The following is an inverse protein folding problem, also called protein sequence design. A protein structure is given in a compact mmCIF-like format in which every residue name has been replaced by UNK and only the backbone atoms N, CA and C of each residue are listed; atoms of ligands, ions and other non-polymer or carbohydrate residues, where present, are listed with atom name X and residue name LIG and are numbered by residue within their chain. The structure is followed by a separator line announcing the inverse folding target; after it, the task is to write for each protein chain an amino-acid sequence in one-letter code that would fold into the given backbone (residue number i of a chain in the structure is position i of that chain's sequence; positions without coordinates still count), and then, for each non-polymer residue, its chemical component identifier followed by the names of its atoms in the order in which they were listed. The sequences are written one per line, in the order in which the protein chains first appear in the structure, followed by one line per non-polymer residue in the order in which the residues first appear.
data_IF_441372013453
#
_entry.id   IF_441372013453
#
_cell.length_a   1.000
_cell.length_b   1.000
_cell.length_c   1.000
_cell.angle_alpha   90.00
_cell.angle_beta   90.00
_cell.angle_gamma   90.00
#
_symmetry.space_group_name_H-M   'P 1'
#
loop_
_entity.id
_entity.type
_entity.pdbx_description
1 polymer ?
#
# COMPACT_ATOMS: atom_id res chain seq x y z
N UNK A 1 4.47 113.82 137.33
CA UNK A 1 5.39 113.67 135.79
C UNK A 1 5.00 112.82 134.71
N UNK A 2 4.32 113.30 133.64
CA UNK A 2 3.84 112.43 133.21
C UNK A 2 4.14 110.88 132.08
N UNK A 3 3.90 109.77 132.63
CA UNK A 3 4.77 108.26 131.87
C UNK A 3 4.38 108.90 130.36
N UNK A 4 5.56 108.70 129.58
CA UNK A 4 4.93 109.20 128.18
C UNK A 4 4.70 107.97 127.54
N UNK A 5 3.87 107.25 127.61
CA UNK A 5 3.45 105.87 127.09
C UNK A 5 3.63 105.88 125.65
N UNK A 6 5.13 105.29 125.09
CA UNK A 6 5.43 105.68 124.10
C UNK A 6 4.57 104.43 123.01
N UNK A 7 3.52 104.82 122.69
CA UNK A 7 3.14 104.18 121.85
C UNK A 7 4.21 103.11 120.86
N UNK A 8 4.01 102.30 121.39
CA UNK A 8 4.98 100.76 120.49
C UNK A 8 4.31 100.24 119.06
N UNK A 9 2.95 100.52 118.59
CA UNK A 9 2.47 99.94 117.90
C UNK A 9 3.02 100.55 116.55
N UNK A 10 3.41 101.81 116.06
CA UNK A 10 4.57 102.13 114.85
C UNK A 10 5.33 101.11 114.91
N UNK A 11 6.11 101.21 115.83
CA UNK A 11 7.44 100.49 115.72
C UNK A 11 6.96 98.76 115.51
N UNK A 12 6.09 97.89 116.03
CA UNK A 12 5.84 96.86 115.54
C UNK A 12 5.35 96.98 114.00
N UNK A 13 4.28 97.99 114.14
CA UNK A 13 3.52 97.41 112.74
C UNK A 13 4.63 98.09 111.65
N UNK A 14 6.05 98.78 111.72
CA UNK A 14 6.91 98.95 110.83
C UNK A 14 7.67 97.40 110.90
N UNK A 15 8.16 96.53 111.81
CA UNK A 15 8.52 95.55 112.33
C UNK A 15 7.59 94.36 111.31
N UNK A 16 6.06 94.91 111.93
CA UNK A 16 5.77 93.30 110.71
C UNK A 16 5.95 93.29 109.29
N UNK A 17 5.30 95.18 108.73
CA UNK A 17 5.65 95.76 107.60
C UNK A 17 6.75 95.12 106.44
N UNK A 18 8.23 94.90 107.70
CA UNK A 18 9.42 94.37 107.21
C UNK A 18 9.13 93.60 107.12
N UNK A 19 8.94 92.14 108.32
CA UNK A 19 9.23 90.98 108.33
C UNK A 19 8.17 89.86 106.67
N UNK A 20 7.05 90.65 106.75
CA UNK A 20 5.73 90.32 105.68
C UNK A 20 6.72 90.78 104.22
N UNK A 21 7.07 92.12 104.10
CA UNK A 21 8.18 92.46 102.90
C UNK A 21 9.31 91.15 102.64
N UNK A 22 10.02 91.15 103.74
CA UNK A 22 10.72 90.09 103.36
C UNK A 22 10.14 89.08 103.22
N UNK A 23 9.65 88.21 103.80
CA UNK A 23 8.89 86.96 103.43
C UNK A 23 8.45 86.79 101.82
N UNK A 24 7.44 88.19 101.38
CA UNK A 24 7.04 87.97 100.33
C UNK A 24 8.45 88.41 98.98
N UNK A 25 9.37 89.08 99.60
CA UNK A 25 10.74 89.16 99.27
C UNK A 25 11.61 88.05 98.24
N UNK A 26 11.50 87.42 100.09
CA UNK A 26 12.44 86.09 99.94
C UNK A 26 11.60 84.46 99.51
N UNK A 27 10.35 84.68 99.27
CA UNK A 27 9.35 83.86 98.58
C UNK A 27 8.86 84.26 97.81
N UNK A 28 9.38 84.86 96.84
CA UNK A 28 8.20 85.50 95.05
C UNK A 28 8.62 84.29 94.41
N UNK A 29 9.31 83.12 94.42
CA UNK A 29 9.80 82.32 94.23
C UNK A 29 8.51 81.12 93.81
N UNK A 30 7.34 80.97 95.34
CA UNK A 30 6.17 80.50 95.32
C UNK A 30 5.65 80.65 94.14
N UNK A 31 5.17 81.21 93.81
CA UNK A 31 4.17 81.43 92.94
C UNK A 31 4.71 81.45 91.16
N UNK A 32 5.89 81.54 90.91
CA UNK A 32 7.01 81.41 90.25
C UNK A 32 6.99 79.66 89.27
N UNK A 33 7.06 78.95 90.67
CA UNK A 33 6.66 77.12 91.17
C UNK A 33 5.75 76.64 90.98
N UNK A 34 4.46 77.42 91.19
CA UNK A 34 3.37 77.26 91.39
C UNK A 34 2.76 77.47 89.85
N UNK A 35 3.45 78.41 89.10
CA UNK A 35 3.29 78.50 87.72
C UNK A 35 4.29 77.59 86.60
N UNK A 36 5.09 77.16 87.27
CA UNK A 36 5.92 76.15 86.15
C UNK A 36 5.30 74.89 86.41
N UNK A 37 4.69 74.67 88.06
CA UNK A 37 4.42 73.46 88.17
C UNK A 37 2.63 73.40 86.66
N UNK A 38 2.31 74.22 87.00
CA UNK A 38 0.68 74.22 86.86
C UNK A 38 1.04 73.97 84.84
N UNK A 39 2.20 74.98 84.14
CA UNK A 39 2.98 74.61 82.90
C UNK A 39 2.85 72.98 82.53
N UNK A 40 4.35 72.45 83.86
CA UNK A 40 4.43 71.17 83.42
C UNK A 40 3.31 70.12 83.74
N UNK A 41 2.24 70.63 84.33
CA UNK A 41 1.05 69.87 84.41
C UNK A 41 0.34 69.87 83.48
N UNK A 42 0.28 70.77 82.52
CA UNK A 42 -0.60 70.65 81.29
C UNK A 42 0.29 70.35 80.44
N UNK A 43 1.51 70.32 80.52
CA UNK A 43 2.52 69.59 79.07
C UNK A 43 2.45 68.37 79.87
N UNK A 44 2.78 67.66 80.90
CA UNK A 44 2.39 66.01 80.66
C UNK A 44 1.14 65.61 80.38
N UNK A 45 0.04 66.72 80.27
CA UNK A 45 -1.22 66.57 80.22
C UNK A 45 -1.48 66.32 78.84
N UNK A 46 -1.19 67.14 78.13
CA UNK A 46 -0.80 67.45 76.39
C UNK A 46 -0.46 65.97 76.17
N UNK A 47 1.00 65.66 76.55
CA UNK A 47 1.82 64.28 75.95
C UNK A 47 1.12 63.23 76.69
N UNK A 48 0.18 63.03 77.56
CA UNK A 48 -0.48 61.64 78.38
C UNK A 48 -1.64 61.64 76.70
N UNK A 49 -2.09 62.53 76.78
CA UNK A 49 -3.27 62.64 75.41
C UNK A 49 -2.63 62.40 74.37
N UNK A 50 -1.40 62.66 73.76
CA UNK A 50 -0.81 62.50 72.52
C UNK A 50 -0.74 61.04 72.70
N UNK A 51 -0.04 60.98 73.81
CA UNK A 51 0.69 59.13 73.63
C UNK A 51 -1.02 58.42 73.75
N UNK A 52 -1.84 58.73 74.54
CA UNK A 52 -2.94 58.18 74.50
C UNK A 52 -3.58 57.61 72.60
N UNK A 53 -3.62 58.87 71.88
CA UNK A 53 -3.95 58.73 70.41
C UNK A 53 -2.91 58.22 69.66
N UNK A 54 -1.59 58.12 69.98
CA UNK A 54 -0.91 57.11 69.21
C UNK A 54 -0.79 56.07 69.30
N UNK A 55 -1.05 55.34 70.85
CA UNK A 55 -1.15 53.86 71.15
C UNK A 55 -2.62 53.71 70.49
N UNK A 56 -3.74 54.38 70.16
CA UNK A 56 -5.03 53.92 69.39
C UNK A 56 -4.99 54.23 68.18
N UNK A 57 -3.77 55.08 67.26
CA UNK A 57 -3.21 54.86 65.97
C UNK A 57 -2.67 53.48 65.54
N UNK A 58 -1.33 53.24 66.63
CA UNK A 58 -0.80 52.07 66.60
C UNK A 58 -1.43 50.59 66.37
N UNK A 59 -2.95 50.47 67.07
CA UNK A 59 -4.05 49.65 67.53
C UNK A 59 -4.37 49.29 66.38
N UNK A 60 -4.95 50.24 65.66
CA UNK A 60 -5.60 50.32 64.47
C UNK A 60 -4.51 49.92 63.58
N UNK A 61 -3.50 50.20 63.07
CA UNK A 61 -2.37 50.05 62.24
C UNK A 61 -1.85 48.72 62.16
N UNK A 62 -1.96 47.84 63.90
CA UNK A 62 -1.78 46.44 63.73
C UNK A 62 -2.68 45.20 63.25
N UNK A 63 -4.29 46.26 63.37
CA UNK A 63 -5.47 45.43 63.10
C UNK A 63 -5.53 45.52 61.62
N UNK A 64 -5.23 46.58 60.41
CA UNK A 64 -4.88 46.50 59.51
C UNK A 64 -3.49 45.71 59.03
N UNK A 65 -2.35 45.68 59.38
CA UNK A 65 -1.38 44.87 59.12
C UNK A 65 -2.17 43.62 59.12
N UNK A 66 -2.64 42.69 60.07
CA UNK A 66 -2.98 41.24 60.20
C UNK A 66 -3.91 41.20 59.19
N UNK A 67 -4.95 42.40 59.09
CA UNK A 67 -6.03 42.05 57.93
C UNK A 67 -5.61 41.63 56.37
N UNK A 68 -4.57 42.64 56.08
CA UNK A 68 -3.23 42.61 54.91
C UNK A 68 -2.63 41.23 55.57
N UNK A 69 -2.21 41.15 56.47
CA UNK A 69 -1.38 39.64 55.84
C UNK A 69 -2.64 38.58 55.69
N UNK A 70 -3.53 38.16 56.03
CA UNK A 70 -5.01 37.29 55.84
C UNK A 70 -5.29 37.33 54.88
N UNK A 71 -5.49 38.55 54.16
CA UNK A 71 -6.05 38.38 52.40
C UNK A 71 -4.52 38.22 51.73
N UNK A 72 -3.56 38.34 52.10
CA UNK A 72 -1.89 38.16 51.14
C UNK A 72 -1.92 36.69 51.41
N UNK A 73 -2.58 35.92 52.53
CA UNK A 73 -1.83 34.60 52.65
C UNK A 73 -3.36 33.68 51.88
N UNK A 74 -4.21 34.35 51.97
CA UNK A 74 -5.71 33.60 51.26
C UNK A 74 -5.27 33.94 49.46
N UNK A 75 -4.93 34.73 49.10
CA UNK A 75 -4.63 35.21 47.86
C UNK A 75 -3.59 33.86 47.37
N UNK A 76 -2.80 34.11 48.05
CA UNK A 76 -1.31 33.06 48.22
C UNK A 76 -1.93 31.35 47.87
N UNK A 77 -3.00 31.05 48.65
CA UNK A 77 -3.39 29.65 48.68
C UNK A 77 -4.67 29.50 47.46
N UNK A 78 -4.89 30.64 47.09
CA UNK A 78 -6.09 30.67 45.88
C UNK A 78 -5.05 30.24 44.50
N UNK A 79 -3.81 30.96 44.47
CA UNK A 79 -3.14 30.91 43.57
C UNK A 79 -2.68 29.57 43.24
N UNK A 80 -1.72 28.84 44.39
CA UNK A 80 -1.36 27.55 44.60
C UNK A 80 -2.69 26.52 44.00
N UNK A 81 -3.85 26.80 44.54
CA UNK A 81 -4.95 25.51 43.81
C UNK A 81 -4.94 26.04 42.48
N UNK A 82 -4.95 27.10 41.90
CA UNK A 82 -5.07 27.67 40.52
C UNK A 82 -3.78 26.60 40.02
N UNK A 83 -2.84 26.88 39.96
CA UNK A 83 -1.39 26.68 39.80
C UNK A 83 -1.66 24.86 39.78
N UNK A 84 -2.19 24.06 40.89
CA UNK A 84 -2.18 22.98 41.11
C UNK A 84 -3.39 21.93 40.15
N UNK A 85 -4.39 22.83 39.80
CA UNK A 85 -5.42 22.36 38.78
C UNK A 85 -4.83 22.62 37.57
N UNK A 86 -4.09 23.73 37.11
CA UNK A 86 -3.68 24.08 35.77
C UNK A 86 -2.90 22.64 35.47
N UNK A 87 -1.82 22.07 36.79
CA UNK A 87 -0.63 21.33 36.45
C UNK A 87 -1.75 19.97 35.81
N UNK A 88 -2.49 19.47 36.86
CA UNK A 88 -3.54 18.57 36.70
C UNK A 88 -3.88 18.46 35.12
N UNK A 89 -4.91 19.31 34.88
CA UNK A 89 -5.33 19.69 33.36
C UNK A 89 -3.99 19.63 32.33
N UNK A 90 -3.11 19.36 32.23
CA UNK A 90 -1.29 19.80 31.62
C UNK A 90 -1.30 18.18 31.60
N UNK A 91 -1.63 17.75 33.03
CA UNK A 91 -1.07 15.91 32.91
C UNK A 91 -1.89 15.17 31.44
N UNK A 92 -3.41 15.62 32.06
CA UNK A 92 -4.65 14.54 31.62
C UNK A 92 -4.35 14.99 29.95
N UNK A 93 -4.15 16.40 29.51
CA UNK A 93 -3.23 16.65 27.77
C UNK A 93 -2.82 15.93 27.77
N UNK A 94 -1.09 15.49 28.40
CA UNK A 94 -0.55 14.80 28.02
C UNK A 94 -0.66 13.19 28.19
N UNK A 95 -1.12 12.37 29.01
CA UNK A 95 -1.76 11.40 28.74
C UNK A 95 -3.12 10.98 27.34
N UNK A 96 -3.93 12.20 27.28
CA UNK A 96 -4.60 12.21 25.68
C UNK A 96 -3.74 12.28 24.80
N UNK A 97 -2.89 12.61 24.45
CA UNK A 97 -1.91 13.07 23.31
C UNK A 97 -1.03 11.97 23.23
N UNK A 98 -0.62 11.23 23.80
CA UNK A 98 -0.36 10.12 24.31
C UNK A 98 -0.59 8.60 23.70
N UNK A 99 -1.99 8.52 24.14
CA UNK A 99 -3.18 7.85 23.29
C UNK A 99 -3.40 7.85 22.47
N UNK A 100 -3.56 9.44 21.97
CA UNK A 100 -4.04 9.51 20.01
C UNK A 100 -2.91 8.95 19.23
N UNK A 101 -1.82 9.03 20.07
CA UNK A 101 -0.19 9.17 18.79
C UNK A 101 -0.25 7.64 19.31
N UNK A 102 -0.95 6.45 20.07
CA UNK A 102 -0.57 5.01 19.91
C UNK A 102 -1.52 4.66 18.83
N UNK A 103 -2.94 5.40 18.97
CA UNK A 103 -4.07 4.97 18.14
C UNK A 103 -3.24 5.21 16.76
N UNK A 104 -2.67 6.72 16.40
CA UNK A 104 -2.56 6.65 15.06
C UNK A 104 -1.37 5.94 14.60
N UNK A 105 -0.55 4.99 15.74
CA UNK A 105 0.27 4.47 14.99
C UNK A 105 -0.05 3.35 14.83
N UNK A 106 -1.54 2.62 15.20
CA UNK A 106 -1.79 1.59 15.16
C UNK A 106 -2.59 1.25 14.18
N UNK A 107 -3.17 2.79 13.78
CA UNK A 107 -3.97 2.86 12.26
C UNK A 107 -3.22 2.57 11.13
N UNK A 108 -1.77 3.43 11.19
CA UNK A 108 -1.14 3.32 10.07
C UNK A 108 -0.34 1.81 9.81
N UNK A 109 -0.09 1.11 11.44
CA UNK A 109 0.38 -0.56 10.98
C UNK A 109 -0.69 -1.33 10.03
N UNK A 110 -2.17 -0.98 10.93
CA UNK A 110 -3.05 -1.71 10.27
C UNK A 110 -3.65 -1.53 8.50
N UNK A 111 -3.03 0.16 8.14
CA UNK A 111 -3.25 0.11 6.75
C UNK A 111 -2.02 -0.33 5.83
N UNK A 112 -1.02 -0.42 6.40
CA UNK A 112 0.22 -1.14 5.98
C UNK A 112 0.08 -2.74 5.79
N UNK A 113 -1.19 -3.00 7.05
CA UNK A 113 -1.00 -4.44 6.80
C UNK A 113 -2.50 -4.68 5.23
N UNK A 114 -2.98 -4.24 5.36
CA UNK A 114 -4.33 -4.10 4.32
C UNK A 114 -3.58 -3.66 3.03
N UNK A 115 -2.49 -2.64 3.14
CA UNK A 115 -1.92 -2.59 1.63
C UNK A 115 -1.09 -3.97 0.85
N UNK A 116 -0.64 -4.67 1.81
CA UNK A 116 0.07 -5.48 1.81
C UNK A 116 -0.74 -6.97 1.34
N UNK A 117 -2.22 -7.20 1.98
CA UNK A 117 -3.35 -7.71 1.36
C UNK A 117 -3.99 -7.32 0.12
N UNK A 118 -3.87 -6.46 -0.10
CA UNK A 118 -4.33 -5.48 -1.41
C UNK A 118 -3.14 -6.30 -2.72
N UNK A 119 -1.82 -6.11 -2.14
CA UNK A 119 -1.22 -6.41 -3.16
C UNK A 119 -0.99 -7.82 -3.57
N UNK A 120 -0.84 -8.73 -2.76
CA UNK A 120 -1.00 -10.31 -3.10
C UNK A 120 -1.91 -10.74 -3.34
N UNK A 121 -3.04 -9.96 -3.58
CA UNK A 121 -4.46 -10.44 -3.82
C UNK A 121 -4.81 -9.62 -5.48
N UNK A 122 -3.97 -8.75 -5.33
CA UNK A 122 -3.71 -8.31 -6.88
C UNK A 122 -2.60 -8.98 -7.73
N UNK A 123 -1.78 -9.83 -7.22
CA UNK A 123 -0.80 -10.36 -7.79
C UNK A 123 -1.44 -12.07 -8.50
N UNK A 124 -2.24 -12.84 -7.27
CA UNK A 124 -3.12 -13.40 -7.33
C UNK A 124 -3.76 -13.46 -8.26
N UNK A 125 -4.95 -12.21 -8.74
CA UNK A 125 -5.62 -11.93 -9.78
C UNK A 125 -5.16 -11.93 -11.29
N UNK A 126 -3.67 -11.14 -11.05
CA UNK A 126 -3.14 -11.42 -12.29
C UNK A 126 -2.65 -12.59 -12.58
N UNK A 127 -2.49 -13.40 -12.00
CA UNK A 127 -2.11 -14.80 -12.70
C UNK A 127 -3.11 -15.76 -12.54
N UNK A 128 -3.96 -15.54 -12.47
CA UNK A 128 -5.39 -16.31 -12.62
C UNK A 128 -5.80 -15.42 -14.02
N UNK A 129 -5.78 -14.48 -14.33
CA UNK A 129 -6.24 -13.59 -15.39
C UNK A 129 -5.33 -14.19 -17.01
N UNK A 130 -3.95 -14.03 -16.25
CA UNK A 130 -2.97 -14.97 -17.44
C UNK A 130 -3.44 -16.54 -17.16
N UNK A 131 -3.97 -17.17 -17.01
CA UNK A 131 -4.34 -18.95 -16.87
C UNK A 131 -6.05 -19.00 -17.99
N UNK A 132 -6.39 -17.65 -17.72
CA UNK A 132 -7.62 -17.58 -18.25
C UNK A 132 -7.55 -17.37 -19.77
N UNK A 133 -6.98 -16.43 -19.95
CA UNK A 133 -5.82 -15.87 -22.04
C UNK A 133 -5.87 -17.17 -22.45
N UNK A 134 -4.52 -18.17 -21.83
CA UNK A 134 -4.40 -19.53 -21.94
C UNK A 134 -5.38 -20.47 -22.33
N UNK A 135 -6.36 -20.63 -21.67
CA UNK A 135 -7.36 -21.52 -21.97
C UNK A 135 -7.88 -20.97 -23.05
N UNK A 136 -8.68 -19.51 -23.41
CA UNK A 136 -9.16 -19.00 -24.40
C UNK A 136 -8.33 -18.94 -25.73
N UNK A 137 -6.98 -19.46 -25.66
CA UNK A 137 -6.36 -19.51 -26.91
C UNK A 137 -6.43 -21.14 -27.11
N UNK A 138 -6.52 -22.40 -25.93
CA UNK A 138 -6.77 -23.11 -26.26
C UNK A 138 -8.44 -23.85 -27.13
N UNK A 139 -9.15 -22.75 -26.64
CA UNK A 139 -10.47 -23.10 -26.98
C UNK A 139 -10.57 -22.14 -28.23
N UNK A 140 -10.08 -21.26 -28.97
CA UNK A 140 -10.12 -21.01 -30.61
C UNK A 140 -9.23 -22.41 -31.03
N UNK A 141 -8.34 -22.77 -30.50
CA UNK A 141 -7.14 -23.92 -31.57
C UNK A 141 -8.31 -25.10 -31.43
N UNK A 142 -8.71 -25.51 -30.61
CA UNK A 142 -10.00 -26.71 -30.91
C UNK A 142 -11.00 -26.30 -31.50
N UNK A 143 -11.70 -25.25 -31.38
CA UNK A 143 -12.96 -24.91 -32.55
C UNK A 143 -12.64 -24.46 -33.76
N UNK A 144 -11.07 -24.01 -34.10
CA UNK A 144 -10.36 -24.39 -35.48
C UNK A 144 -10.36 -25.80 -35.75
N UNK A 145 -9.69 -25.97 -34.81
CA UNK A 145 -9.42 -28.08 -35.58
C UNK A 145 -10.89 -28.80 -35.38
N UNK A 146 -11.82 -28.55 -34.53
CA UNK A 146 -13.36 -29.06 -34.84
C UNK A 146 -14.16 -28.42 -36.44
N UNK A 147 -13.96 -27.12 -36.38
CA UNK A 147 -14.36 -26.80 -37.87
C UNK A 147 -13.72 -27.24 -39.27
N UNK A 148 -12.38 -27.90 -39.06
CA UNK A 148 -11.65 -28.41 -40.35
C UNK A 148 -12.03 -29.76 -39.97
N UNK A 149 -12.46 -31.00 -39.18
CA UNK A 149 -12.73 -32.12 -39.09
C UNK A 149 -14.07 -32.33 -39.68
N UNK A 150 -15.20 -30.76 -39.28
CA UNK A 150 -16.37 -31.01 -40.33
C UNK A 150 -15.95 -31.10 -41.18
N UNK A 151 -15.48 -30.23 -42.05
CA UNK A 151 -15.40 -29.99 -43.47
C UNK A 151 -14.75 -31.46 -44.09
N UNK A 152 -13.66 -32.03 -43.35
CA UNK A 152 -13.73 -33.64 -43.51
C UNK A 152 -14.56 -34.39 -43.69
N UNK A 153 -15.25 -34.51 -42.54
CA UNK A 153 -16.25 -35.07 -42.44
C UNK A 153 -17.52 -35.23 -43.81
N UNK A 154 -17.94 -34.27 -44.18
CA UNK A 154 -18.75 -33.50 -45.35
C UNK A 154 -18.06 -33.89 -46.27
N UNK A 155 -16.65 -33.81 -46.57
CA UNK A 155 -15.78 -34.25 -47.95
C UNK A 155 -16.47 -35.91 -47.97
N UNK A 156 -16.18 -36.91 -46.89
CA UNK A 156 -16.37 -38.31 -47.09
C UNK A 156 -17.15 -38.69 -47.07
N UNK A 157 -18.58 -37.69 -46.38
CA UNK A 157 -20.15 -38.43 -46.38
C UNK A 157 -20.36 -38.20 -48.02
N UNK A 158 -19.90 -37.00 -48.67
CA UNK A 158 -20.21 -36.82 -50.24
C UNK A 158 -19.61 -37.69 -51.48
N UNK A 159 -18.54 -38.50 -50.81
CA UNK A 159 -17.69 -39.57 -51.02
C UNK A 159 -18.47 -40.56 -51.26
N UNK A 160 -18.92 -40.83 -50.08
CA UNK A 160 -19.65 -42.13 -49.75
C UNK A 160 -21.09 -42.40 -50.53
N UNK A 161 -21.90 -41.17 -50.66
CA UNK A 161 -22.78 -41.02 -51.62
C UNK A 161 -22.86 -41.25 -53.11
N UNK A 162 -21.38 -40.98 -53.39
CA UNK A 162 -21.44 -41.19 -54.89
C UNK A 162 -20.82 -42.58 -55.05
N UNK A 163 -20.32 -43.03 -54.29
CA UNK A 163 -19.78 -44.55 -53.88
C UNK A 163 -21.16 -45.34 -54.45
N UNK A 164 -22.14 -44.89 -53.20
CA UNK A 164 -23.35 -46.08 -53.32
C UNK A 164 -23.88 -45.60 -54.33
N UNK A 165 -24.02 -44.41 -55.31
CA UNK A 165 -24.88 -44.17 -56.63
C UNK A 165 -24.15 -45.31 -57.23
N UNK A 166 -22.70 -45.27 -57.31
CA UNK A 166 -21.75 -46.21 -58.56
C UNK A 166 -22.30 -47.51 -58.11
N UNK A 167 -22.78 -48.19 -57.09
CA UNK A 167 -22.44 -49.18 -56.46
C UNK A 167 -24.42 -49.71 -57.00
N UNK A 168 -25.00 -49.41 -56.62
CA UNK A 168 -26.37 -49.44 -57.39
C UNK A 168 -26.23 -49.28 -59.05
N UNK A 169 -25.67 -48.34 -59.67
CA UNK A 169 -25.61 -48.65 -60.93
C UNK A 169 -25.11 -50.01 -61.46
N UNK A 170 -24.02 -50.33 -60.54
CA UNK A 170 -23.11 -51.73 -61.19
C UNK A 170 -24.12 -52.96 -60.75
N UNK A 171 -24.92 -52.76 -59.63
CA UNK A 171 -25.92 -53.59 -59.19
C UNK A 171 -26.87 -53.87 -60.43
N UNK A 172 -27.48 -53.07 -60.69
CA UNK A 172 -27.98 -53.16 -61.84
C UNK A 172 -27.59 -53.68 -63.43
N UNK A 173 -26.64 -53.32 -63.54
CA UNK A 173 -26.07 -53.81 -64.72
C UNK A 173 -25.53 -55.12 -64.80
N UNK A 174 -25.78 -55.75 -63.24
CA UNK A 174 -24.91 -57.07 -63.00
C UNK A 174 -26.45 -57.72 -63.27
N UNK A 175 -27.31 -57.38 -62.54
CA UNK A 175 -28.98 -57.94 -63.07
C UNK A 175 -29.14 -58.11 -64.63
N UNK A 176 -29.00 -57.23 -65.16
CA UNK A 176 -29.07 -57.22 -66.80
C UNK A 176 -28.12 -58.27 -67.77
N UNK A 177 -26.84 -58.33 -67.04
CA UNK A 177 -26.18 -59.15 -67.63
C UNK A 177 -26.73 -60.75 -67.19
N UNK A 178 -26.84 -60.97 -65.85
CA UNK A 178 -27.27 -62.45 -65.40
C UNK A 178 -28.75 -62.76 -66.66
N UNK A 179 -29.62 -61.72 -66.59
CA UNK A 179 -30.60 -61.87 -68.10
C UNK A 179 -29.97 -62.41 -68.82
N UNK A 180 -29.06 -61.72 -69.29
CA UNK A 180 -28.40 -61.85 -71.13
C UNK A 180 -27.54 -62.95 -70.84
N UNK A 181 -27.43 -63.49 -69.96
CA UNK A 181 -26.53 -65.28 -69.48
C UNK A 181 -27.41 -65.80 -69.32
N UNK A 182 -28.96 -65.51 -69.10
CA UNK A 182 -29.73 -66.88 -69.18
C UNK A 182 -30.12 -67.02 -70.55
N UNK A 183 -30.51 -65.76 -71.25
CA UNK A 183 -30.58 -65.81 -72.62
C UNK A 183 -30.07 -66.33 -73.50
N UNK A 184 -28.73 -66.49 -73.19
CA UNK A 184 -27.48 -66.99 -73.87
C UNK A 184 -27.09 -68.57 -73.43
N UNK A 185 -27.78 -68.59 -72.35
CA UNK A 185 -28.04 -70.15 -72.42
C UNK A 185 -29.18 -70.84 -72.91
N UNK A 186 -30.26 -70.02 -73.08
CA UNK A 186 -31.20 -70.71 -73.77
C UNK A 186 -31.00 -70.88 -75.21
N UNK A 187 -30.22 -69.55 -75.85
CA UNK A 187 -29.33 -69.83 -77.19
C UNK A 187 -28.59 -70.82 -77.59
N UNK A 188 -27.63 -71.23 -76.47
CA UNK A 188 -26.84 -72.47 -76.44
C UNK A 188 -27.71 -73.50 -76.65
N UNK A 189 -28.82 -73.75 -75.81
CA UNK A 189 -29.76 -75.13 -75.87
C UNK A 189 -30.17 -75.34 -77.26
N UNK A 190 -30.54 -74.34 -77.90
CA UNK A 190 -31.11 -74.24 -78.88
C UNK A 190 -30.20 -74.72 -80.15
N UNK A 191 -29.26 -74.24 -79.87
CA UNK A 191 -27.72 -74.56 -80.84
C UNK A 191 -27.67 -75.89 -80.62
N UNK A 192 -27.28 -76.16 -79.66
CA UNK A 192 -26.98 -77.93 -79.45
C UNK A 192 -28.29 -78.48 -79.85
N UNK A 193 -29.82 -78.34 -79.52
CA UNK A 193 -30.29 -79.41 -80.32
C UNK A 193 -30.98 -78.92 -81.81
N UNK A 194 -30.26 -77.88 -82.56
CA UNK A 194 -29.96 -78.29 -84.26
C UNK A 194 -28.71 -79.06 -84.44
N UNK A 195 -27.84 -79.00 -83.71
CA UNK A 195 -26.38 -80.25 -84.29
C UNK A 195 -26.78 -81.34 -83.92
N UNK A 196 -28.12 -81.37 -83.35
CA UNK A 196 -28.30 -82.95 -83.28
C UNK A 196 -29.25 -83.32 -84.72
N UNK A 197 -29.51 -82.72 -85.60
CA UNK A 197 -30.75 -82.52 -86.94
C UNK A 197 -29.66 -81.80 -87.82
N UNK A 198 -28.40 -81.73 -88.06
CA UNK A 198 -28.01 -81.43 -89.31
C UNK A 198 -26.32 -81.33 -89.56
N UNK A 199 -25.87 -81.95 -89.93
CA UNK A 199 -24.62 -82.29 -90.21
C UNK A 199 -23.77 -81.58 -91.54
N UNK A 200 -22.92 -81.35 -90.97
CA UNK A 200 -21.61 -80.66 -91.59
C UNK A 200 -21.81 -79.03 -91.84
N UNK A 201 -20.46 -78.66 -90.52
CA UNK A 201 -19.13 -77.79 -91.73
C UNK A 201 -18.30 -77.69 -90.13
N UNK A 202 -16.99 -77.89 -90.38
CA UNK A 202 -15.84 -77.65 -90.15
C UNK A 202 -15.30 -76.24 -90.74
N UNK A 203 -14.37 -75.75 -89.45
CA UNK A 203 -13.25 -74.62 -89.71
C UNK A 203 -13.36 -74.20 -88.40
N UNK A 204 -11.94 -73.83 -87.98
CA UNK A 204 -11.25 -72.57 -87.34
C UNK A 204 -11.18 -72.46 -86.12
N UNK A 205 -10.21 -73.47 -85.79
CA UNK A 205 -8.90 -72.74 -84.17
C UNK A 205 -8.46 -71.40 -84.33
N UNK A 206 -8.78 -70.46 -84.02
CA UNK A 206 -7.68 -69.32 -83.89
C UNK A 206 -7.48 -69.40 -82.34
N UNK A 207 -6.37 -69.32 -81.98
CA UNK A 207 -5.50 -68.79 -80.31
C UNK A 207 -5.80 -67.47 -80.22
N UNK A 208 -6.33 -67.14 -79.47
CA UNK A 208 -6.03 -65.48 -78.84
C UNK A 208 -4.97 -65.96 -77.39
N UNK A 209 -4.01 -65.45 -77.83
CA UNK A 209 -3.14 -65.23 -76.22
C UNK A 209 -3.36 -64.69 -75.27
N UNK A 210 -2.83 -65.04 -74.10
CA UNK A 210 -3.43 -64.93 -72.52
C UNK A 210 -2.04 -63.23 -72.14
N UNK A 211 -2.19 -62.05 -73.04
CA UNK A 211 -1.26 -61.19 -72.42
C UNK A 211 -1.19 -61.03 -70.56
N UNK A 212 -0.32 -61.78 -70.54
CA UNK A 212 0.07 -61.58 -69.00
C UNK A 212 0.94 -60.15 -68.77
N UNK A 213 0.26 -58.82 -67.95
CA UNK A 213 1.48 -58.19 -67.64
C UNK A 213 1.80 -58.78 -66.08
N UNK A 214 3.15 -58.81 -66.49
CA UNK A 214 3.69 -58.37 -65.38
C UNK A 214 4.21 -57.16 -64.50
N UNK A 215 3.33 -56.91 -63.54
CA UNK A 215 4.05 -55.81 -62.54
C UNK A 215 4.90 -55.83 -61.89
N UNK A 216 5.97 -55.65 -62.63
CA UNK A 216 7.30 -55.69 -61.81
C UNK A 216 6.97 -54.11 -61.37
N UNK A 217 7.14 -54.94 -59.58
CA UNK A 217 7.09 -54.32 -58.15
C UNK A 217 8.49 -54.31 -58.37
N UNK A 218 9.54 -53.29 -58.91
CA UNK A 218 10.99 -52.41 -59.08
C UNK A 218 10.87 -51.90 -57.57
N UNK A 219 11.55 -52.87 -56.70
CA UNK A 219 11.24 -52.13 -54.94
C UNK A 219 12.57 -51.17 -55.26
N UNK A 220 12.10 -50.08 -55.48
CA UNK A 220 12.71 -48.90 -55.14
C UNK A 220 12.97 -48.86 -54.17
N UNK A 221 14.35 -48.75 -53.81
CA UNK A 221 14.94 -48.42 -52.44
C UNK A 221 14.80 -46.86 -52.31
N UNK A 222 13.68 -46.86 -51.17
CA UNK A 222 13.25 -45.50 -50.77
C UNK A 222 14.84 -44.88 -50.68
N UNK A 223 14.60 -43.42 -51.23
CA UNK A 223 15.40 -42.66 -51.06
C UNK A 223 15.45 -42.27 -49.66
N UNK A 224 16.50 -41.00 -48.88
CA UNK A 224 16.35 -40.99 -47.38
C UNK A 224 15.45 -39.40 -47.42
N UNK A 225 15.75 -38.71 -48.87
CA UNK A 225 14.17 -38.17 -48.72
C UNK A 225 13.06 -38.24 -48.73
N UNK A 226 12.76 -39.43 -49.19
CA UNK A 226 11.24 -40.21 -49.32
C UNK A 226 11.02 -40.74 -47.78
N UNK A 227 11.73 -41.29 -46.93
CA UNK A 227 11.49 -42.10 -45.88
C UNK A 227 11.66 -40.59 -45.14
N UNK A 228 11.98 -39.57 -45.25
CA UNK A 228 12.30 -38.05 -43.84
C UNK A 228 10.88 -37.40 -44.56
N UNK A 229 10.10 -37.81 -45.30
CA UNK A 229 9.15 -37.09 -46.14
C UNK A 229 7.82 -37.59 -45.24
N UNK A 230 8.05 -39.11 -45.63
CA UNK A 230 6.89 -40.02 -45.11
C UNK A 230 6.71 -39.58 -43.48
N UNK A 231 7.71 -39.41 -42.66
CA UNK A 231 8.16 -39.06 -41.52
C UNK A 231 7.96 -37.97 -41.08
N UNK A 232 7.52 -36.99 -42.32
CA UNK A 232 7.44 -35.78 -41.62
C UNK A 232 5.87 -35.36 -41.59
N UNK A 233 4.69 -36.49 -42.86
CA UNK A 233 3.29 -36.77 -42.82
C UNK A 233 3.36 -36.98 -42.03
N UNK A 234 3.37 -38.37 -41.27
CA UNK A 234 3.23 -39.19 -40.50
C UNK A 234 3.08 -38.01 -39.03
N UNK A 235 3.77 -37.11 -38.92
CA UNK A 235 3.92 -36.34 -37.80
C UNK A 235 3.26 -35.10 -37.89
N UNK A 236 2.94 -34.32 -39.23
CA UNK A 236 1.98 -33.35 -39.58
C UNK A 236 3.10 -32.00 -39.31
N UNK A 237 4.68 -32.47 -40.15
CA UNK A 237 5.59 -31.73 -39.60
C UNK A 237 5.95 -31.16 -41.33
N UNK A 238 5.76 -31.26 -42.06
CA UNK A 238 5.33 -31.21 -43.42
C UNK A 238 6.05 -29.93 -43.71
N UNK A 239 5.80 -28.34 -43.34
CA UNK A 239 5.73 -27.33 -43.16
C UNK A 239 7.04 -26.54 -42.44
N UNK A 240 7.54 -27.60 -41.65
CA UNK A 240 8.78 -26.76 -40.48
C UNK A 240 10.10 -27.65 -41.05
N UNK A 241 10.52 -27.89 -42.19
CA UNK A 241 11.56 -28.24 -42.69
C UNK A 241 11.38 -28.13 -44.02
N UNK A 242 12.87 -27.26 -44.38
CA UNK A 242 12.94 -26.76 -45.73
C UNK A 242 14.23 -27.68 -46.52
N UNK A 243 14.29 -27.84 -47.32
CA UNK A 243 15.27 -28.70 -47.82
C UNK A 243 16.55 -27.64 -48.46
N UNK A 244 17.94 -27.76 -47.98
CA UNK A 244 18.64 -27.28 -48.92
C UNK A 244 19.77 -28.24 -49.75
N UNK A 245 19.40 -29.09 -49.18
CA UNK A 245 19.97 -30.33 -50.39
C UNK A 245 20.10 -32.00 -50.06
N UNK A 246 20.92 -32.41 -50.73
CA UNK A 246 21.05 -33.63 -50.45
C UNK A 246 21.31 -33.89 -48.73
N UNK A 247 20.67 -34.60 -48.28
CA UNK A 247 21.05 -34.91 -46.41
C UNK A 247 20.88 -33.77 -45.73
N UNK A 248 20.02 -32.55 -46.43
CA UNK A 248 20.25 -31.19 -45.38
C UNK A 248 18.87 -30.80 -45.54
N UNK A 249 18.91 -30.30 -44.24
CA UNK A 249 17.34 -29.44 -44.09
C UNK A 249 17.62 -27.98 -42.98
N UNK A 250 16.73 -27.16 -43.16
CA UNK A 250 16.36 -26.30 -42.33
C UNK A 250 15.24 -26.31 -42.06
N UNK A 251 15.48 -26.43 -40.41
CA UNK A 251 14.61 -26.08 -39.62
C UNK A 251 14.37 -25.29 -38.86
N UNK A 252 13.38 -24.07 -38.62
CA UNK A 252 13.40 -23.11 -38.50
C UNK A 252 14.74 -22.42 -38.93
N UNK A 253 15.38 -21.60 -38.20
CA UNK A 253 16.95 -21.29 -38.20
C UNK A 253 17.88 -21.91 -38.07
N UNK A 254 17.84 -23.32 -38.01
CA UNK A 254 19.11 -23.82 -37.84
C UNK A 254 19.03 -25.08 -39.00
N UNK A 255 20.12 -24.84 -39.53
CA UNK A 255 20.85 -26.55 -40.73
C UNK A 255 20.71 -28.13 -39.66
N UNK A 256 20.58 -29.08 -40.50
CA UNK A 256 20.65 -30.06 -39.78
C UNK A 256 20.81 -31.15 -40.98
N UNK A 257 21.62 -31.89 -40.97
CA UNK A 257 22.33 -32.98 -41.76
C UNK A 257 21.57 -34.08 -41.27
N UNK A 258 20.65 -34.92 -41.64
CA UNK A 258 19.68 -36.12 -41.78
C UNK A 258 19.96 -37.20 -42.64
N UNK A 259 20.67 -38.26 -41.83
CA UNK A 259 20.83 -39.81 -42.82
C UNK A 259 19.92 -41.14 -41.77
N UNK A 260 20.12 -41.98 -42.36
CA UNK A 260 19.60 -42.93 -42.11
C UNK A 260 20.29 -44.02 -41.70
N UNK A 261 20.57 -44.21 -40.83
CA UNK A 261 21.67 -45.49 -40.28
C UNK A 261 20.69 -46.53 -39.14
N UNK A 262 20.70 -47.62 -39.61
CA UNK A 262 20.38 -49.00 -38.99
C UNK A 262 18.35 -48.85 -39.17
N UNK A 263 17.78 -48.62 -40.83
CA UNK A 263 16.51 -48.03 -40.90
C UNK A 263 16.38 -47.30 -39.99
N UNK A 264 16.90 -45.92 -39.51
CA UNK A 264 16.39 -45.48 -38.05
C UNK A 264 16.42 -44.13 -38.86
N UNK A 265 15.96 -43.24 -38.96
CA UNK A 265 16.16 -41.71 -39.62
C UNK A 265 16.96 -40.67 -37.74
N UNK A 266 18.52 -40.51 -38.22
CA UNK A 266 19.36 -39.64 -37.22
C UNK A 266 19.69 -38.54 -37.96
N UNK A 267 20.07 -37.39 -37.04
CA UNK A 267 20.30 -35.85 -37.13
C UNK A 267 21.50 -35.95 -36.43
N UNK A 268 22.37 -35.26 -37.12
CA UNK A 268 24.25 -34.52 -36.54
C UNK A 268 23.88 -33.39 -35.92
N UNK A 269 24.31 -33.87 -34.64
CA UNK A 269 24.26 -32.68 -33.57
C UNK A 269 25.22 -32.61 -32.89
N UNK A 270 26.06 -31.46 -32.29
CA UNK A 270 27.41 -31.45 -31.22
C UNK A 270 28.30 -32.39 -31.27
N UNK A 271 28.45 -32.98 -32.49
CA UNK A 271 29.91 -34.14 -32.76
C UNK A 271 29.21 -35.23 -32.73
N UNK A 272 28.12 -35.87 -32.35
CA UNK A 272 27.10 -36.65 -32.58
C UNK A 272 25.53 -37.07 -33.76
N UNK A 273 25.33 -38.47 -33.21
CA UNK A 273 24.27 -38.82 -34.10
C UNK A 273 23.15 -38.60 -32.58
N UNK A 274 21.89 -38.30 -33.46
CA UNK A 274 20.45 -38.60 -32.52
C UNK A 274 19.55 -38.87 -33.47
N UNK A 275 18.94 -39.52 -33.00
CA UNK A 275 17.19 -40.06 -33.42
C UNK A 275 16.23 -38.51 -33.68
N UNK A 276 15.86 -38.57 -35.08
CA UNK A 276 15.18 -37.72 -35.57
C UNK A 276 13.48 -36.92 -34.34
N UNK A 277 13.31 -38.26 -33.74
CA UNK A 277 12.55 -37.90 -32.56
C UNK A 277 12.85 -37.10 -31.03
N UNK A 278 14.23 -37.54 -30.83
CA UNK A 278 14.92 -36.84 -29.97
C UNK A 278 15.23 -35.42 -30.25
N UNK A 279 15.95 -34.84 -31.63
CA UNK A 279 15.87 -33.76 -32.12
C UNK A 279 14.58 -32.94 -31.69
N UNK A 280 13.33 -33.27 -32.04
CA UNK A 280 11.94 -32.62 -31.96
C UNK A 280 11.65 -32.51 -30.64
N UNK A 281 11.68 -33.27 -29.64
CA UNK A 281 11.92 -33.26 -28.67
C UNK A 281 12.63 -31.94 -27.81
N UNK A 282 13.91 -31.86 -28.15
CA UNK A 282 14.87 -31.08 -27.67
C UNK A 282 14.36 -29.73 -28.31
N UNK A 283 14.03 -29.75 -29.39
CA UNK A 283 13.63 -27.87 -29.73
C UNK A 283 12.44 -27.28 -29.24
N UNK A 284 11.24 -28.53 -29.12
CA UNK A 284 10.36 -27.91 -28.46
C UNK A 284 10.32 -27.59 -26.64
N UNK A 285 10.67 -28.68 -25.99
CA UNK A 285 11.25 -27.78 -24.80
C UNK A 285 11.91 -26.67 -24.69
N UNK A 286 12.49 -26.68 -25.63
CA UNK A 286 13.59 -25.13 -25.05
C UNK A 286 12.83 -24.14 -26.09
N UNK A 287 12.14 -23.67 -26.80
CA UNK A 287 11.15 -23.13 -27.50
C UNK A 287 10.18 -22.14 -26.02
N UNK A 288 9.93 -23.19 -24.81
CA UNK A 288 9.17 -23.07 -24.25
C UNK A 288 9.43 -22.24 -22.78
N UNK A 289 11.03 -22.63 -22.64
CA UNK A 289 11.57 -21.65 -21.52
C UNK A 289 12.29 -20.52 -22.56
N UNK A 290 12.53 -20.15 -23.57
CA UNK A 290 12.90 -18.93 -23.67
C UNK A 290 11.78 -17.60 -23.49
N UNK A 291 10.34 -18.23 -23.93
CA UNK A 291 9.02 -17.14 -24.01
C UNK A 291 9.11 -16.66 -22.73
N UNK A 292 9.40 -17.54 -21.67
CA UNK A 292 9.19 -16.63 -19.71
C UNK A 292 10.69 -16.24 -19.21
N UNK A 293 11.78 -15.83 -20.78
CA UNK A 293 12.71 -14.63 -20.02
C UNK A 293 12.80 -13.51 -21.17
N UNK A 294 11.64 -12.66 -21.53
CA UNK A 294 11.98 -11.61 -21.69
C UNK A 294 10.28 -10.84 -21.31
N UNK A 295 10.63 -10.10 -20.43
CA UNK A 295 10.29 -8.87 -19.56
C UNK A 295 10.88 -8.17 -19.06
N UNK A 296 11.67 -7.07 -19.74
CA UNK A 296 12.44 -6.25 -18.84
C UNK A 296 11.76 -5.15 -19.08
N UNK A 297 11.66 -4.78 -17.64
CA UNK A 297 11.14 -3.56 -17.32
C UNK A 297 12.23 -2.12 -17.73
N UNK A 298 11.82 -1.32 -18.60
CA UNK A 298 12.37 -0.25 -18.68
C UNK A 298 12.25 0.49 -17.11
N UNK A 299 12.87 1.52 -17.32
CA UNK A 299 13.81 2.71 -16.75
C UNK A 299 13.65 2.07 -15.25
N UNK A 300 15.12 2.91 -14.51
CA UNK A 300 15.36 3.76 -13.19
C UNK A 300 16.63 4.33 -13.88
N UNK A 301 16.78 5.64 -13.51
CA UNK A 301 17.96 6.69 -13.94
C UNK A 301 19.14 6.52 -13.63
N UNK A 302 19.95 7.14 -14.22
CA UNK A 302 21.53 7.27 -14.40
C UNK A 302 21.83 7.33 -12.48
N UNK A 303 22.82 6.75 -11.68
CA UNK A 303 23.26 6.97 -10.54
C UNK A 303 24.87 6.91 -11.30
N UNK A 304 25.78 8.32 -11.52
CA UNK A 304 26.83 8.55 -11.79
C UNK A 304 27.95 7.56 -10.90
N UNK A 305 29.11 7.30 -11.52
CA UNK A 305 30.05 6.61 -10.54
C UNK A 305 31.40 7.85 -10.46
N UNK A 306 32.08 7.30 -9.13
CA UNK A 306 33.13 8.05 -8.49
C UNK A 306 32.96 9.25 -7.77
N UNK A 307 33.70 9.00 -6.74
CA UNK A 307 35.19 9.08 -6.12
C UNK A 307 35.00 8.85 -4.12
N UNK A 308 35.64 7.32 -4.66
CA UNK A 308 36.30 7.07 -3.17
C UNK A 308 37.02 8.32 -2.24
N UNK A 309 36.80 8.58 -0.67
CA UNK A 309 38.02 8.69 -0.05
C UNK A 309 37.69 8.35 1.42
N UNK A 310 38.52 7.22 2.10
CA UNK A 310 38.77 6.75 3.15
C UNK A 310 38.69 7.66 4.31
N UNK A 311 38.36 7.58 4.87
CA UNK A 311 39.00 7.49 6.62
C UNK A 311 38.25 6.56 7.97
N UNK A 312 39.03 5.55 8.04
CA UNK A 312 39.17 5.17 9.73
C UNK A 312 39.29 6.02 10.65
N UNK A 313 38.34 5.92 11.68
CA UNK A 313 39.06 5.73 13.16
C UNK A 313 37.66 5.26 14.18
N UNK A 314 38.46 4.45 14.90
CA UNK A 314 37.70 3.65 16.41
C UNK A 314 38.77 5.07 17.07
N UNK A 315 37.68 5.51 18.33
CA UNK A 315 38.06 5.47 19.54
C UNK A 315 37.47 6.27 20.62
N UNK A 316 36.70 5.71 21.32
CA UNK A 316 36.17 5.91 22.98
C UNK A 316 36.32 7.60 23.33
N UNK A 317 34.90 7.96 24.11
CA UNK A 317 34.85 8.64 25.39
C UNK A 317 35.58 10.14 25.47
N UNK A 318 34.03 10.76 26.08
CA UNK A 318 34.46 11.64 27.16
C UNK A 318 33.10 12.68 26.76
N UNK A 319 32.23 12.21 28.38
CA UNK A 319 31.08 13.43 28.94
C UNK A 319 31.79 14.80 29.23
N UNK A 320 31.25 15.80 28.33
CA UNK A 320 31.27 17.06 28.38
C UNK A 320 29.61 17.65 28.26
N UNK A 321 28.89 17.75 29.58
CA UNK A 321 28.35 18.80 29.15
C UNK A 321 28.59 19.84 28.58
N UNK A 322 28.02 20.93 28.09
CA UNK A 322 28.32 22.02 27.64
C UNK A 322 26.90 22.94 27.31
N UNK A 323 25.84 23.28 28.61
CA UNK A 323 24.87 24.36 27.91
C UNK A 323 25.74 25.45 27.39
N UNK A 324 24.73 25.39 25.90
CA UNK A 324 24.66 26.24 24.82
C UNK A 324 23.24 26.66 24.48
N UNK A 325 22.35 27.53 25.28
CA UNK A 325 20.71 27.94 24.55
C UNK A 325 21.52 28.74 23.56
N UNK A 326 20.72 28.28 22.50
CA UNK A 326 20.42 28.81 21.22
C UNK A 326 19.40 30.24 21.59
N UNK A 327 19.80 31.67 21.32
CA UNK A 327 18.87 32.60 20.89
C UNK A 327 18.02 32.64 20.53
N UNK A 328 16.69 33.11 20.55
CA UNK A 328 15.47 33.10 20.08
C UNK A 328 15.74 34.02 18.60
N UNK A 329 15.66 33.38 17.25
CA UNK A 329 15.50 33.66 16.26
C UNK A 329 14.90 34.14 15.55
N UNK A 330 14.25 35.69 15.52
CA UNK A 330 13.45 36.70 15.10
C UNK A 330 13.21 36.15 13.80
N UNK A 331 11.71 35.44 13.92
CA UNK A 331 11.15 35.27 13.10
C UNK A 331 10.63 36.60 12.38
N UNK A 332 11.42 36.79 11.06
CA UNK A 332 10.74 37.76 10.10
C UNK A 332 9.52 37.49 9.22
N UNK A 333 8.24 37.86 10.04
CA UNK A 333 6.82 37.84 9.43
C UNK A 333 6.95 38.76 8.26
N UNK A 334 6.46 37.96 6.85
CA UNK A 334 6.48 39.09 5.84
C UNK A 334 5.01 39.49 5.68
N UNK A 335 4.87 40.93 5.82
CA UNK A 335 3.68 41.10 5.61
C UNK A 335 2.51 41.15 4.37
N UNK A 336 1.59 40.33 4.31
CA UNK A 336 0.83 39.84 3.46
C UNK A 336 -0.29 40.49 3.65
N UNK A 337 -0.61 42.33 3.11
CA UNK A 337 -2.04 42.79 2.97
C UNK A 337 -2.82 42.41 1.91
N UNK A 338 -3.79 41.68 2.53
CA UNK A 338 -4.59 40.72 1.46
C UNK A 338 -6.19 40.75 2.51
N UNK A 339 -6.94 41.71 2.22
CA UNK A 339 -8.70 41.21 2.58
C UNK A 339 -9.17 40.72 3.53
N UNK A 340 -9.64 40.82 4.95
CA UNK A 340 -10.28 40.41 5.45
C UNK A 340 -11.40 40.49 5.06
N UNK A 341 -12.57 39.81 4.58
CA UNK A 341 -13.82 39.64 3.91
C UNK A 341 -14.49 38.81 5.14
N UNK A 342 -15.46 39.79 5.61
CA UNK A 342 -16.31 38.93 6.80
C UNK A 342 -16.81 37.77 6.48
N UNK A 343 -16.45 37.09 7.35
CA UNK A 343 -17.19 35.93 7.65
C UNK A 343 -18.18 36.03 8.78
N UNK A 344 -19.20 35.92 8.17
CA UNK A 344 -20.89 36.10 9.25
C UNK A 344 -20.50 34.45 9.97
N UNK A 345 -20.53 34.64 11.10
CA UNK A 345 -20.69 33.23 12.00
C UNK A 345 -22.13 33.44 12.10
N UNK A 346 -22.56 32.38 11.48
CA UNK A 346 -24.04 32.13 11.73
C UNK A 346 -24.07 31.13 12.84
N UNK A 347 -25.05 31.58 13.65
CA UNK A 347 -25.32 30.92 15.29
C UNK A 347 -25.83 29.65 14.77
N UNK A 348 -25.33 28.52 15.45
CA UNK A 348 -25.66 27.10 15.77
C UNK A 348 -27.08 26.99 16.68
N UNK A 349 -28.12 26.65 15.90
CA UNK A 349 -29.46 26.35 16.21
C UNK A 349 -29.30 25.32 17.16
N UNK A 350 -30.29 25.02 18.35
CA UNK A 350 -29.78 24.12 19.02
C UNK A 350 -30.56 23.22 18.46
N UNK A 351 -29.71 21.29 18.77
CA UNK A 351 -30.76 20.37 18.62
C UNK A 351 -31.96 19.84 18.90
N UNK A 352 -33.00 19.80 18.71
CA UNK A 352 -34.18 18.73 19.19
C UNK A 352 -33.89 17.81 19.55
N UNK A 353 -34.32 17.65 20.64
CA UNK A 353 -34.21 16.13 21.62
C UNK A 353 -35.18 14.97 20.65
N UNK A 354 -34.80 14.31 20.46
CA UNK A 354 -35.70 13.13 19.71
C UNK A 354 -36.23 12.12 20.92
N UNK A 355 -36.93 11.75 20.73
CA UNK A 355 -38.60 11.53 21.46
C UNK A 355 -37.89 10.02 21.87
N UNK A 356 -37.90 9.47 23.31
CA UNK A 356 -37.72 8.23 23.84
C UNK A 356 -39.20 7.20 23.20
N UNK A 357 -38.55 6.34 22.37
CA UNK A 357 -39.54 5.19 22.17
C UNK A 357 -39.69 4.37 23.06
N UNK A 358 -41.08 4.13 23.54
CA UNK A 358 -41.34 3.13 24.42
C UNK A 358 -41.61 1.73 23.92
N UNK A 359 -41.14 0.57 23.76
CA UNK A 359 -41.23 -0.47 23.46
C UNK A 359 -42.04 -0.94 24.56
N UNK A 360 -43.66 -1.66 24.09
CA UNK A 360 -44.77 -2.33 24.62
C UNK A 360 -44.18 -3.73 24.40
#
# INVERSE_FOLDING_TARGET
MNPISTDLTPVLTDLYCKLKNLINDSFPSKYIYEDQLKSLQQDLSTQHFENSALLKENLDLKAQLETLINFSSEEKSQKESLISENLAFQNELCEMHSTIWDKEKALKDAIIDQEKKILDLTKNSMAQQGKIQELEKIIEELTRVKKDHEMTIKSYENQHSAYKKKFNELEKTLETNEEMSMILTKIQEIIESLSLHGSVFDIGTEQISPKRMREEQRVKTQTIDERFLEFLKTYGLENEFERLGDELYAYSNKKVSINVKNDCLVCRVGGGYMSIDEFLKGIQSKQQENEDKCLIPLSSPSKSPRNSAMRLSQDNVILKENLNTPSPKRLRIPGNAAGCKNVIMKAFTPVKKVGKILYK
#
